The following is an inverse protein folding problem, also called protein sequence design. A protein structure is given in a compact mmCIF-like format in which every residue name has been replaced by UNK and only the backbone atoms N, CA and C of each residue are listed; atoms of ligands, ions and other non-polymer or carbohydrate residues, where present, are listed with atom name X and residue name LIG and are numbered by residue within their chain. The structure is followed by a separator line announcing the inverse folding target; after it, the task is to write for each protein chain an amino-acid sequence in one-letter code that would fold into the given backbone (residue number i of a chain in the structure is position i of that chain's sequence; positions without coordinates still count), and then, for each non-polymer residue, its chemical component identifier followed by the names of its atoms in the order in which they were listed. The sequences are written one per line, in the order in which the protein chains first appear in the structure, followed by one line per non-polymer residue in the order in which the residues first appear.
data_IF_493234073488
#
_entry.id   IF_493234073488
#
_cell.length_a   1.000
_cell.length_b   1.000
_cell.length_c   1.000
_cell.angle_alpha   90.00
_cell.angle_beta   90.00
_cell.angle_gamma   90.00
#
_symmetry.space_group_name_H-M   'P 1'
#
loop_
_entity.id
_entity.type
_entity.pdbx_description
1 polymer ?
#
# COMPACT_ATOMS: atom_id res chain seq x y z
N UNK A 1 -11.26 10.34 -15.94
CA UNK A 1 -10.97 9.24 -14.77
C UNK A 1 -9.78 8.41 -15.72
N UNK A 2 -8.33 8.68 -15.48
CA UNK A 2 -7.69 8.13 -15.76
C UNK A 2 -7.62 7.05 -15.07
N UNK A 3 -8.07 6.28 -15.00
CA UNK A 3 -7.98 4.63 -14.69
C UNK A 3 -6.50 4.07 -15.13
N UNK A 4 -5.62 4.77 -14.02
CA UNK A 4 -4.49 3.72 -14.39
C UNK A 4 -4.61 2.27 -13.07
N UNK A 5 -4.30 1.82 -14.63
CA UNK A 5 -3.95 0.33 -13.54
C UNK A 5 -3.00 0.26 -12.38
N UNK A 6 -3.56 -0.47 -11.46
CA UNK A 6 -1.93 -0.58 -10.17
C UNK A 6 -1.35 -1.93 -10.43
N UNK A 7 -0.51 -2.45 -10.95
CA UNK A 7 0.27 -3.30 -10.89
C UNK A 7 0.91 -3.99 -9.58
N UNK A 8 1.55 -4.81 -9.59
CA UNK A 8 1.77 -5.58 -8.38
C UNK A 8 2.76 -5.42 -8.02
N UNK A 9 4.00 -5.05 -8.99
CA UNK A 9 5.07 -4.32 -8.94
C UNK A 9 4.83 -3.22 -8.14
N UNK A 10 4.12 -2.26 -8.43
CA UNK A 10 3.89 -1.18 -8.00
C UNK A 10 3.67 -1.01 -6.53
N UNK A 11 2.77 -1.95 -6.08
CA UNK A 11 2.25 -2.45 -4.55
C UNK A 11 3.17 -2.86 -3.84
N UNK A 12 4.52 -3.21 -4.67
CA UNK A 12 5.91 -4.11 -3.94
C UNK A 12 6.56 -2.69 -3.68
N UNK A 13 6.68 -2.66 -4.06
CA UNK A 13 7.66 -0.73 -4.37
C UNK A 13 6.47 0.22 -3.45
N UNK A 14 5.60 0.13 -3.33
CA UNK A 14 5.14 0.66 -2.07
C UNK A 14 5.17 0.42 -0.98
N UNK A 15 4.86 -1.13 -0.53
CA UNK A 15 5.41 -1.49 0.23
C UNK A 15 6.72 -1.13 1.06
N UNK A 16 7.92 -1.86 -0.11
CA UNK A 16 8.96 -0.91 0.37
C UNK A 16 9.93 0.32 0.31
N UNK A 17 9.43 1.19 -0.53
CA UNK A 17 9.70 2.53 -0.54
C UNK A 17 8.63 3.53 -0.09
N UNK A 18 7.51 3.12 -0.36
CA UNK A 18 6.33 4.50 0.05
C UNK A 18 6.20 4.75 1.68
N UNK A 19 5.91 5.91 2.04
CA UNK A 19 5.70 6.66 2.75
C UNK A 19 4.84 6.06 3.97
N UNK A 20 5.25 5.38 5.03
CA UNK A 20 4.27 4.45 5.92
C UNK A 20 3.66 5.37 7.21
N UNK A 21 2.49 5.00 7.54
CA UNK A 21 1.84 5.22 8.98
C UNK A 21 0.94 4.33 9.14
N UNK A 22 1.60 4.78 10.73
CA UNK A 22 0.96 3.16 11.25
C UNK A 22 -0.70 3.40 11.87
N UNK A 23 -1.26 2.42 10.74
CA UNK A 23 -2.76 3.29 11.82
C UNK A 23 -2.86 1.32 12.54
N UNK A 24 -3.13 2.03 14.13
CA UNK A 24 -3.91 1.09 15.11
C UNK A 24 -4.85 0.18 14.86
N UNK A 25 -5.00 -1.36 15.03
CA UNK A 25 -4.03 -1.86 15.90
C UNK A 25 -2.49 -2.58 15.26
N UNK A 26 -2.89 -2.38 14.02
CA UNK A 26 -1.49 -3.22 13.25
C UNK A 26 -1.45 -3.32 11.95
N UNK A 27 -2.00 -2.31 11.08
CA UNK A 27 -2.16 -1.83 9.95
C UNK A 27 -0.86 -1.03 9.30
N UNK A 28 -1.01 -0.92 8.06
CA UNK A 28 0.73 -0.27 7.61
C UNK A 28 -0.18 0.50 6.62
N UNK A 29 -0.89 2.01 6.37
CA UNK A 29 -1.29 2.47 5.56
C UNK A 29 0.37 3.38 4.47
N UNK A 30 0.63 2.06 3.61
CA UNK A 30 1.80 2.89 2.26
C UNK A 30 1.06 4.13 1.79
N UNK A 31 1.85 5.36 1.64
CA UNK A 31 1.32 6.02 0.40
C UNK A 31 2.36 6.01 -0.79
N UNK A 32 2.18 5.75 -1.68
CA UNK A 32 2.94 5.93 -2.64
C UNK A 32 2.38 6.51 -4.27
N UNK A 33 3.29 6.98 -5.17
CA UNK A 33 2.65 7.75 -5.94
C UNK A 33 0.96 8.46 -5.93
N UNK A 34 0.78 8.04 -6.98
CA UNK A 34 -1.34 8.24 -7.06
C UNK A 34 -2.18 7.23 -6.36
N UNK A 35 -1.17 6.42 -5.37
CA UNK A 35 -2.13 5.09 -5.01
C UNK A 35 -1.91 5.24 -3.34
N UNK A 36 -2.43 4.72 -2.65
CA UNK A 36 -2.28 4.29 -0.61
C UNK A 36 -2.57 2.52 -1.24
N UNK A 37 -1.68 1.75 -0.17
CA UNK A 37 -2.09 0.68 0.11
C UNK A 37 -1.96 0.58 2.06
N UNK A 38 -2.96 -0.10 2.05
CA UNK A 38 -3.07 -0.75 3.33
C UNK A 38 -2.67 -2.32 3.17
N UNK A 39 -1.73 -2.62 3.96
CA UNK A 39 -0.79 -3.68 4.26
C UNK A 39 -0.96 -3.99 5.88
N UNK A 40 -0.63 -5.52 6.18
CA UNK A 40 -0.63 -5.20 7.34
C UNK A 40 0.53 -6.67 7.53
N UNK A 41 1.03 -6.68 8.28
CA UNK A 41 2.50 -7.67 8.43
C UNK A 41 2.09 -8.73 9.61
N UNK A 42 2.28 -9.41 8.98
CA UNK A 42 1.91 -11.19 9.84
C UNK A 42 3.30 -11.84 9.44
N UNK A 43 4.28 -12.26 10.74
CA UNK A 43 5.18 -13.02 11.05
C UNK A 43 6.27 -12.06 9.75
N UNK A 44 6.60 -12.73 8.38
CA UNK A 44 7.68 -12.24 7.58
C UNK A 44 6.78 -11.76 5.89
N UNK A 45 5.44 -12.11 6.34
CA UNK A 45 4.96 -11.64 4.87
C UNK A 45 4.05 -10.43 5.36
N UNK A 46 3.41 -9.61 3.99
CA UNK A 46 2.95 -8.49 3.94
C UNK A 46 1.81 -9.00 3.21
N UNK A 47 0.90 -8.91 3.68
CA UNK A 47 -0.66 -9.40 3.31
C UNK A 47 -1.78 -7.50 2.91
N UNK A 48 -1.91 -7.69 1.59
CA UNK A 48 -2.12 -6.41 1.47
C UNK A 48 -3.82 -6.81 1.38
N UNK A 49 -4.25 -5.95 2.12
CA UNK A 49 -5.62 -5.51 2.32
C UNK A 49 -7.16 -4.62 1.30
N UNK A 50 -6.32 -3.77 1.17
CA UNK A 50 -6.88 -2.25 0.33
C UNK A 50 -5.92 -1.38 -0.48
N UNK A 51 -5.79 -1.57 -1.82
CA UNK A 51 -5.34 -0.70 -2.62
C UNK A 51 -6.40 0.38 -3.49
N UNK A 52 -5.88 1.94 -2.57
CA UNK A 52 -6.99 2.89 -3.42
C UNK A 52 -6.21 4.05 -3.97
N UNK A 53 -6.27 4.32 -5.44
CA UNK A 53 -5.96 5.16 -5.91
C UNK A 53 -6.43 6.46 -4.83
N UNK A 54 -5.32 7.46 -5.01
CA UNK A 54 -5.51 9.22 -4.57
C UNK A 54 -5.65 9.73 -5.92
N UNK A 55 -6.56 10.77 -5.91
CA UNK A 55 -7.15 11.56 -6.90
C UNK A 55 -6.29 13.38 -6.11
#
# INVERSE_FOLDING_TARGET
MIERDISVNEIEEAIKKGAKELQMPNKILCHFRYFSVVTKKIDNDYFVITVKPRW
#
